data_IF_550544301279
#
_entry.id   IF_550544301279
#
_cell.length_a   1.000
_cell.length_b   1.000
_cell.length_c   1.000
_cell.angle_alpha   90.00
_cell.angle_beta   90.00
_cell.angle_gamma   90.00
#
_symmetry.space_group_name_H-M   'P 1'
#
loop_
_entity.id
_entity.type
_entity.pdbx_description
1 polymer ?
#
# COMPACT_ATOMS: atom_id res chain seq x y z
N UNK A 1 -5.36 29.96 81.87
CA UNK A 1 -5.55 28.11 81.61
C UNK A 1 -5.09 27.96 80.49
N UNK A 2 -3.47 27.35 80.66
CA UNK A 2 -3.25 26.75 79.82
C UNK A 2 -2.95 25.66 79.56
N UNK A 3 -3.47 24.85 78.16
CA UNK A 3 -3.49 23.41 77.74
C UNK A 3 -1.98 23.53 77.04
N UNK A 4 -1.01 22.54 77.98
CA UNK A 4 0.00 22.23 77.44
C UNK A 4 0.02 21.32 76.07
N UNK A 5 0.48 21.18 74.79
CA UNK A 5 0.18 20.46 73.95
C UNK A 5 1.77 19.89 73.63
N UNK A 6 1.55 18.57 74.11
CA UNK A 6 2.86 17.31 74.12
C UNK A 6 2.95 17.11 73.06
N UNK A 7 3.52 17.56 71.94
CA UNK A 7 3.87 17.27 70.74
C UNK A 7 5.57 15.47 71.09
N UNK A 8 4.54 14.51 70.77
CA UNK A 8 5.25 13.50 70.81
C UNK A 8 6.06 13.36 69.07
N UNK A 9 7.71 13.30 69.09
CA UNK A 9 7.94 13.33 68.12
C UNK A 9 8.07 11.57 68.04
N UNK A 10 7.43 10.37 67.09
CA UNK A 10 7.42 9.50 66.56
C UNK A 10 9.06 9.85 65.77
N UNK A 11 10.24 9.23 66.22
CA UNK A 11 11.20 8.96 65.28
C UNK A 11 11.52 7.58 64.51
N UNK A 12 10.88 7.61 63.36
CA UNK A 12 10.64 5.98 62.43
C UNK A 12 12.12 6.24 61.98
N UNK A 13 12.57 4.98 63.23
CA UNK A 13 14.38 4.44 62.22
C UNK A 13 13.86 3.89 60.93
N UNK A 14 13.94 4.32 59.94
CA UNK A 14 14.07 3.32 58.88
C UNK A 14 15.22 2.36 58.36
N UNK A 15 15.15 1.49 59.33
CA UNK A 15 16.23 0.57 58.85
C UNK A 15 16.27 -0.04 57.48
N UNK A 16 17.64 1.13 57.17
CA UNK A 16 18.28 0.88 55.85
C UNK A 16 18.45 -0.76 55.95
N UNK A 17 17.82 -1.64 55.38
CA UNK A 17 18.70 -3.05 54.82
C UNK A 17 19.83 -2.71 54.10
N UNK A 18 20.48 -3.66 54.43
CA UNK A 18 22.32 -3.37 53.09
C UNK A 18 21.38 -4.10 51.98
N UNK A 19 21.36 -3.21 50.89
CA UNK A 19 21.44 -3.79 49.64
C UNK A 19 22.81 -4.79 49.70
N UNK A 20 22.06 -5.86 49.40
CA UNK A 20 22.79 -7.24 49.05
C UNK A 20 23.40 -6.90 47.66
N UNK A 21 24.89 -6.36 47.74
CA UNK A 21 25.29 -6.02 46.67
C UNK A 21 25.50 -7.94 46.16
N UNK A 22 25.32 -7.79 44.84
CA UNK A 22 25.74 -8.91 44.47
C UNK A 22 26.94 -9.26 44.38
N UNK A 23 27.58 -10.45 44.24
CA UNK A 23 29.03 -10.32 43.95
C UNK A 23 29.42 -10.07 42.36
N UNK A 24 30.22 -9.16 42.34
CA UNK A 24 30.46 -8.92 40.70
C UNK A 24 30.80 -9.94 40.21
N UNK A 25 30.11 -10.06 38.61
CA UNK A 25 30.01 -10.80 37.76
C UNK A 25 31.23 -11.03 37.11
N UNK A 26 31.80 -12.77 37.42
CA UNK A 26 32.47 -12.68 36.47
C UNK A 26 33.04 -13.25 34.67
N UNK A 27 32.50 -13.12 34.50
CA UNK A 27 32.06 -13.49 32.63
C UNK A 27 32.19 -14.20 32.16
N UNK A 28 33.97 -14.83 32.60
CA UNK A 28 34.45 -16.18 32.01
C UNK A 28 33.68 -17.21 33.11
N UNK A 29 33.69 -17.04 34.55
CA UNK A 29 33.02 -18.24 35.15
C UNK A 29 31.53 -18.55 34.57
N UNK A 30 30.73 -17.31 34.60
CA UNK A 30 29.49 -17.77 34.02
C UNK A 30 29.83 -18.23 32.68
N UNK A 31 30.67 -18.01 31.62
CA UNK A 31 30.71 -18.78 30.05
C UNK A 31 31.26 -20.49 30.26
N UNK A 32 31.89 -20.93 31.44
CA UNK A 32 32.70 -21.56 32.00
C UNK A 32 31.37 -23.02 32.42
N UNK A 33 30.75 -22.01 33.36
CA UNK A 33 29.24 -22.87 34.31
C UNK A 33 28.09 -23.32 32.85
N UNK A 34 27.97 -22.77 32.31
CA UNK A 34 26.53 -22.21 31.60
C UNK A 34 26.92 -22.76 29.90
N UNK A 35 27.68 -22.72 29.59
CA UNK A 35 28.05 -22.60 28.24
C UNK A 35 29.02 -23.39 27.35
N UNK A 36 30.13 -23.26 27.72
CA UNK A 36 30.81 -24.49 27.37
C UNK A 36 30.64 -25.50 27.29
N UNK A 37 29.80 -26.24 27.92
CA UNK A 37 30.08 -28.12 27.80
C UNK A 37 29.14 -28.09 26.82
N UNK A 38 28.63 -26.38 25.67
CA UNK A 38 27.56 -27.54 24.46
C UNK A 38 28.47 -26.49 23.51
N UNK A 39 28.66 -25.10 23.83
CA UNK A 39 29.03 -24.35 22.66
C UNK A 39 30.47 -24.23 23.17
N UNK A 40 31.37 -25.30 22.54
CA UNK A 40 32.66 -25.40 22.74
C UNK A 40 33.68 -26.24 21.32
N UNK A 41 34.84 -26.21 21.31
CA UNK A 41 35.48 -26.38 20.07
C UNK A 41 35.56 -28.21 19.36
N UNK A 42 34.63 -28.90 20.62
CA UNK A 42 34.63 -30.22 19.93
C UNK A 42 33.62 -30.39 19.51
N UNK A 43 32.39 -29.91 20.31
CA UNK A 43 30.56 -29.71 20.23
C UNK A 43 30.25 -29.24 19.37
N UNK A 44 30.65 -27.98 18.98
CA UNK A 44 30.16 -26.52 18.20
C UNK A 44 28.89 -26.68 17.91
N UNK A 45 28.18 -26.58 19.59
CA UNK A 45 26.38 -26.40 19.33
C UNK A 45 26.20 -25.09 18.80
N UNK A 46 25.03 -25.10 17.83
CA UNK A 46 25.09 -24.42 16.97
C UNK A 46 25.63 -23.57 16.18
N UNK A 47 26.89 -23.87 15.93
CA UNK A 47 28.55 -23.62 14.86
C UNK A 47 28.79 -22.65 15.84
N UNK A 48 28.79 -22.93 17.08
CA UNK A 48 29.42 -21.44 18.23
C UNK A 48 29.98 -22.73 19.15
N UNK A 49 31.51 -21.67 19.31
CA UNK A 49 32.67 -22.47 20.17
C UNK A 49 32.75 -20.62 21.17
N UNK A 50 32.32 -20.94 22.39
CA UNK A 50 32.77 -19.79 23.32
C UNK A 50 33.65 -19.83 24.29
N UNK A 51 34.05 -21.08 23.79
CA UNK A 51 35.74 -21.38 24.55
C UNK A 51 36.61 -21.19 24.14
N UNK A 52 36.64 -20.63 22.76
CA UNK A 52 37.65 -20.00 21.75
C UNK A 52 37.83 -18.93 21.55
N UNK A 53 36.63 -17.84 21.85
CA UNK A 53 36.31 -16.31 22.04
C UNK A 53 36.57 -15.45 23.09
N UNK A 54 37.65 -14.69 22.95
CA UNK A 54 38.47 -13.75 23.57
C UNK A 54 37.21 -12.38 24.20
N UNK A 55 36.97 -12.51 25.36
CA UNK A 55 36.10 -11.43 25.91
C UNK A 55 37.12 -10.13 26.22
N UNK A 56 38.01 -9.97 25.64
CA UNK A 56 38.44 -8.85 25.95
C UNK A 56 38.41 -8.08 24.43
N UNK A 57 38.21 -9.04 23.41
CA UNK A 57 37.71 -8.74 21.65
C UNK A 57 36.42 -8.68 21.29
N UNK A 58 35.48 -8.91 22.25
CA UNK A 58 33.77 -8.45 21.96
C UNK A 58 33.79 -7.76 20.56
N UNK A 59 34.46 -6.64 20.95
CA UNK A 59 33.61 -5.83 19.61
C UNK A 59 34.18 -6.06 18.28
N UNK A 60 35.10 -7.25 18.16
CA UNK A 60 35.50 -8.07 16.80
C UNK A 60 34.89 -8.77 16.50
N UNK A 61 34.20 -9.69 17.21
CA UNK A 61 32.69 -10.85 16.94
C UNK A 61 31.50 -10.38 17.94
N UNK A 62 31.38 -8.70 17.41
CA UNK A 62 30.27 -8.20 17.74
C UNK A 62 28.61 -8.98 17.21
N UNK A 63 28.68 -9.10 16.26
CA UNK A 63 26.96 -9.71 15.34
C UNK A 63 26.98 -11.41 16.39
N UNK A 64 28.32 -12.05 16.84
CA UNK A 64 28.30 -13.38 17.79
C UNK A 64 27.38 -13.37 19.10
N UNK A 65 27.83 -11.77 19.65
CA UNK A 65 27.69 -11.58 21.08
C UNK A 65 26.50 -10.81 20.71
N UNK A 66 26.03 -10.13 20.02
CA UNK A 66 24.66 -9.53 19.93
C UNK A 66 23.57 -10.59 20.14
N UNK A 67 24.02 -11.78 19.35
CA UNK A 67 23.06 -12.98 18.95
C UNK A 67 22.90 -13.44 20.96
N UNK A 68 24.37 -14.08 21.10
CA UNK A 68 24.23 -14.16 22.85
C UNK A 68 23.23 -13.55 23.20
N UNK A 69 23.61 -12.22 23.83
CA UNK A 69 22.45 -10.88 24.16
C UNK A 69 20.87 -11.54 23.80
N UNK A 70 20.77 -11.80 22.77
CA UNK A 70 19.31 -11.94 21.76
C UNK A 70 18.84 -13.29 22.84
N UNK A 71 19.56 -13.89 22.92
CA UNK A 71 19.42 -15.54 23.63
C UNK A 71 19.32 -15.75 24.90
N UNK A 72 19.87 -14.74 25.42
CA UNK A 72 20.11 -14.25 27.29
C UNK A 72 18.67 -14.11 27.29
N UNK A 73 18.53 -12.85 27.12
CA UNK A 73 17.13 -12.06 26.98
C UNK A 73 15.61 -12.32 26.68
N UNK A 74 15.84 -13.24 25.84
CA UNK A 74 14.63 -14.04 25.29
C UNK A 74 14.31 -15.30 26.37
N UNK A 75 15.72 -15.59 27.07
CA UNK A 75 15.69 -17.05 27.56
C UNK A 75 15.52 -18.53 26.59
N UNK A 76 16.33 -17.93 25.75
CA UNK A 76 16.23 -18.98 24.92
C UNK A 76 17.60 -20.23 24.99
N UNK A 77 18.65 -19.51 25.60
CA UNK A 77 19.79 -19.50 26.43
C UNK A 77 19.80 -19.82 27.84
N UNK A 78 20.59 -21.04 28.60
CA UNK A 78 20.72 -22.21 27.79
C UNK A 78 19.40 -22.95 27.64
N UNK A 79 19.16 -23.83 26.87
CA UNK A 79 17.89 -24.57 26.67
C UNK A 79 17.18 -25.12 28.49
N UNK A 80 16.00 -24.83 28.92
CA UNK A 80 15.23 -25.10 29.88
C UNK A 80 15.19 -26.56 30.39
N UNK A 81 16.33 -27.07 29.95
CA UNK A 81 16.26 -28.62 30.74
C UNK A 81 17.88 -28.95 31.29
N UNK A 82 18.91 -27.39 31.12
CA UNK A 82 19.68 -27.27 31.47
C UNK A 82 20.24 -26.47 32.60
N UNK A 83 21.18 -26.36 33.39
CA UNK A 83 21.71 -25.44 34.73
C UNK A 83 21.80 -24.16 33.96
N UNK A 84 20.19 -23.47 34.90
CA UNK A 84 20.12 -22.27 34.72
C UNK A 84 20.49 -21.13 35.59
N UNK A 85 21.54 -20.23 34.93
CA UNK A 85 22.28 -19.08 35.68
C UNK A 85 20.85 -18.17 36.35
N UNK A 86 21.04 -17.55 37.56
CA UNK A 86 20.23 -16.45 38.64
C UNK A 86 20.05 -15.27 37.49
N UNK A 87 18.58 -14.90 37.19
CA UNK A 87 18.62 -13.68 36.48
C UNK A 87 19.38 -12.48 36.45
N UNK A 88 19.70 -12.24 37.84
CA UNK A 88 20.86 -11.05 37.91
C UNK A 88 22.28 -10.89 37.39
N UNK A 89 22.84 -12.58 37.07
CA UNK A 89 23.80 -13.31 36.71
C UNK A 89 23.30 -12.71 35.14
N UNK A 90 22.37 -12.97 34.17
CA UNK A 90 22.26 -13.05 33.07
C UNK A 90 22.47 -11.41 32.67
N UNK A 91 21.75 -10.51 33.37
CA UNK A 91 21.51 -9.22 33.51
C UNK A 91 22.41 -8.52 33.38
N UNK A 92 23.48 -9.18 34.28
CA UNK A 92 25.09 -8.43 34.57
C UNK A 92 25.69 -8.62 33.42
N UNK A 93 25.50 -10.02 32.68
CA UNK A 93 26.54 -10.17 31.62
C UNK A 93 25.80 -9.69 30.13
N UNK A 94 24.82 -9.69 30.18
CA UNK A 94 24.10 -8.97 29.38
C UNK A 94 24.41 -6.96 29.00
N UNK A 95 24.41 -7.22 30.39
CA UNK A 95 24.74 -5.23 30.52
C UNK A 95 26.65 -5.39 29.76
N UNK A 96 27.29 -6.22 30.36
CA UNK A 96 28.54 -6.25 30.24
C UNK A 96 29.34 -6.06 28.53
N UNK A 97 28.47 -6.95 28.16
CA UNK A 97 28.41 -7.62 26.11
C UNK A 97 28.32 -6.30 25.56
N UNK A 98 26.95 -5.63 25.89
CA UNK A 98 26.34 -4.66 25.55
C UNK A 98 26.99 -3.55 25.89
N UNK A 99 27.38 -2.93 27.24
CA UNK A 99 28.51 -1.84 27.31
C UNK A 99 30.00 -2.01 25.89
N UNK A 100 30.71 -3.23 26.29
CA UNK A 100 31.58 -3.24 25.42
C UNK A 100 31.46 -3.04 23.85
N UNK A 101 30.12 -3.46 23.51
CA UNK A 101 30.21 -3.10 21.90
C UNK A 101 29.50 -2.01 21.71
N UNK A 102 28.66 -1.20 22.73
CA UNK A 102 28.43 0.06 22.75
C UNK A 102 29.56 1.24 22.53
N UNK A 103 30.43 0.91 23.51
CA UNK A 103 31.49 1.52 23.98
C UNK A 103 32.23 1.68 22.23
N UNK A 104 32.33 0.56 21.77
CA UNK A 104 33.28 0.23 20.38
C UNK A 104 32.45 1.15 19.63
N UNK A 105 31.21 0.50 19.53
CA UNK A 105 30.43 1.15 18.25
C UNK A 105 30.69 3.13 17.95
N UNK A 106 29.97 3.59 19.52
CA UNK A 106 30.82 4.87 19.69
C UNK A 106 31.80 5.83 19.32
N UNK A 107 33.12 5.17 19.76
CA UNK A 107 34.12 5.34 19.09
C UNK A 107 34.73 5.27 17.68
N UNK A 108 33.82 4.16 17.47
CA UNK A 108 33.96 4.02 15.65
C UNK A 108 32.79 3.78 15.03
N UNK A 109 31.67 4.66 15.23
CA UNK A 109 30.48 4.98 14.29
C UNK A 109 30.31 4.62 12.87
N UNK A 110 29.63 3.55 12.64
CA UNK A 110 29.16 2.86 11.66
C UNK A 110 27.89 3.38 11.06
N UNK A 111 27.36 4.20 10.50
CA UNK A 111 26.34 4.21 10.58
C UNK A 111 25.80 3.49 9.32
N UNK A 112 26.11 2.81 8.39
CA UNK A 112 25.92 2.10 7.55
C UNK A 112 25.75 2.73 5.74
N UNK A 113 25.36 1.87 5.12
CA UNK A 113 25.00 2.51 3.85
C UNK A 113 23.58 2.13 3.38
N UNK A 114 22.77 3.30 2.68
CA UNK A 114 21.18 2.64 2.36
C UNK A 114 21.70 2.93 1.24
N UNK A 115 21.10 1.80 0.26
CA UNK A 115 20.65 1.67 -1.50
C UNK A 115 19.91 2.12 -1.66
N UNK A 116 20.49 2.76 -2.88
CA UNK A 116 19.02 3.33 -4.17
C UNK A 116 18.26 2.46 -3.62
N UNK A 117 16.85 2.86 -3.13
CA UNK A 117 16.03 2.49 -3.21
C UNK A 117 14.25 2.93 -3.47
N UNK A 118 13.91 1.87 -4.51
CA UNK A 118 12.92 2.39 -5.50
C UNK A 118 11.35 2.17 -4.56
N UNK A 119 10.92 3.44 -5.05
CA UNK A 119 9.29 2.98 -4.13
C UNK A 119 8.87 1.86 -4.19
N UNK A 120 8.60 0.86 -3.50
CA UNK A 120 7.20 -0.63 -3.29
C UNK A 120 5.61 0.20 -4.42
N UNK A 121 4.88 -0.94 -4.41
CA UNK A 121 3.58 -0.91 -5.00
C UNK A 121 3.19 0.36 -3.98
N UNK A 122 2.86 0.24 -2.35
CA UNK A 122 2.09 1.00 -1.79
C UNK A 122 3.07 2.30 -1.52
N UNK A 123 4.04 2.42 -1.43
CA UNK A 123 4.62 3.30 -1.80
C UNK A 123 4.47 4.62 -2.86
N UNK A 124 4.47 4.08 -4.12
CA UNK A 124 3.86 4.33 -5.42
C UNK A 124 2.62 5.00 -5.04
N UNK A 125 1.76 4.11 -4.90
CA UNK A 125 0.49 4.43 -4.80
C UNK A 125 -0.16 5.71 -3.94
N UNK A 126 0.47 5.61 -2.36
CA UNK A 126 -0.32 6.49 -1.69
C UNK A 126 1.02 8.09 -1.78
N UNK A 127 2.48 7.83 -2.57
CA UNK A 127 2.83 9.43 -3.02
C UNK A 127 1.78 9.68 -4.41
N UNK A 128 1.32 9.05 -5.08
CA UNK A 128 0.47 9.71 -6.45
C UNK A 128 -0.64 10.00 -5.75
N UNK A 129 -2.02 9.51 -4.98
CA UNK A 129 -2.12 9.91 -4.43
C UNK A 129 -2.15 11.02 -3.65
N UNK A 130 -1.50 11.09 -2.88
CA UNK A 130 -0.99 12.44 -2.38
C UNK A 130 -0.40 13.22 -3.13
N UNK A 131 0.23 13.32 -4.15
CA UNK A 131 0.43 14.10 -5.38
C UNK A 131 -0.90 14.65 -6.07
N UNK A 132 -1.68 13.91 -6.78
CA UNK A 132 -2.53 14.13 -7.68
C UNK A 132 -4.05 13.98 -7.10
N UNK A 133 -4.01 13.46 -5.92
CA UNK A 133 -5.36 13.43 -4.97
C UNK A 133 -5.97 12.14 -5.68
N UNK A 134 -5.62 11.38 -6.85
CA UNK A 134 -6.39 9.81 -7.41
C UNK A 134 -5.84 8.68 -6.45
N UNK A 135 -7.07 8.09 -6.19
CA UNK A 135 -7.26 6.88 -5.87
C UNK A 135 -7.35 5.42 -6.99
N UNK A 136 -6.22 4.98 -7.10
CA UNK A 136 -5.70 3.69 -8.19
C UNK A 136 -5.57 2.78 -7.11
N UNK A 137 -6.11 1.27 -7.79
CA UNK A 137 -5.46 0.25 -7.67
C UNK A 137 -4.04 -0.17 -8.63
N UNK A 138 -3.09 0.12 -7.42
CA UNK A 138 -1.76 -0.10 -7.85
C UNK A 138 -1.06 -1.91 -7.83
N UNK A 139 -2.05 -2.53 -6.96
CA UNK A 139 -1.79 -4.14 -7.70
C UNK A 139 -2.48 -4.45 -8.76
N UNK A 140 -3.47 -3.82 -9.52
CA UNK A 140 -3.86 -3.79 -10.85
C UNK A 140 -2.86 -3.46 -11.99
N UNK A 141 -1.88 -2.11 -11.30
CA UNK A 141 -1.14 -1.37 -12.82
C UNK A 141 0.16 -1.97 -12.66
N UNK A 142 0.83 -2.89 -11.28
CA UNK A 142 2.27 -2.94 -10.79
C UNK A 142 2.67 -4.18 -10.35
N UNK A 143 3.86 -4.26 -10.65
CA UNK A 143 3.59 -6.30 -10.08
C UNK A 143 3.99 -6.13 -8.74
N UNK A 144 3.96 -7.27 -8.37
CA UNK A 144 3.90 -7.74 -6.82
C UNK A 144 5.39 -7.46 -6.60
N UNK A 145 6.30 -6.97 -5.08
CA UNK A 145 6.94 -6.35 -5.03
C UNK A 145 7.43 -7.70 -4.03
N UNK A 146 8.77 -8.76 -4.27
CA UNK A 146 9.55 -9.24 -3.31
C UNK A 146 9.44 -9.07 -1.69
N UNK A 147 9.37 -10.05 -0.98
CA UNK A 147 9.52 -9.72 0.62
C UNK A 147 10.65 -10.18 0.96
N UNK A 148 11.45 -9.75 1.62
CA UNK A 148 11.76 -10.22 3.18
C UNK A 148 11.92 -10.28 4.23
N UNK A 149 11.68 -11.22 5.07
CA UNK A 149 11.35 -11.21 6.51
C UNK A 149 9.95 -10.62 7.04
N UNK A 150 9.61 -10.62 6.05
CA UNK A 150 7.87 -10.07 5.88
C UNK A 150 7.58 -8.72 5.46
N UNK A 151 8.72 -8.04 4.84
CA UNK A 151 8.78 -6.53 4.64
C UNK A 151 8.63 -6.39 3.36
N UNK A 152 8.19 -5.33 2.19
CA UNK A 152 8.34 -4.98 1.23
C UNK A 152 9.23 -3.79 0.69
N UNK A 153 9.25 -3.77 1.82
CA UNK A 153 10.41 -2.11 1.48
C UNK A 153 11.51 -2.03 1.86
N UNK A 154 12.49 -3.49 1.63
CA UNK A 154 13.76 -3.61 1.64
C UNK A 154 14.71 -3.20 0.57
N UNK A 155 15.66 -2.02 0.22
CA UNK A 155 16.05 -1.07 -0.30
C UNK A 155 16.92 -2.33 -1.43
N UNK A 156 17.50 -3.48 -0.75
CA UNK A 156 18.37 -3.87 -1.26
C UNK A 156 17.93 -5.67 -2.24
N UNK A 157 16.87 -5.68 -2.29
CA UNK A 157 15.81 -6.56 -2.90
C UNK A 157 15.01 -6.02 -3.84
N UNK A 158 14.25 -4.67 -3.72
CA UNK A 158 13.87 -4.19 -4.80
C UNK A 158 14.41 -3.62 -6.02
N UNK A 159 15.03 -4.84 -6.37
CA UNK A 159 15.55 -4.69 -7.79
C UNK A 159 14.30 -4.01 -9.34
N UNK A 160 15.05 -3.59 -9.88
CA UNK A 160 14.79 -2.91 -11.00
C UNK A 160 15.01 -4.04 -12.23
N UNK A 161 13.97 -4.30 -13.40
CA UNK A 161 14.48 -5.52 -14.54
C UNK A 161 13.59 -4.04 -15.34
N UNK A 162 14.14 -4.49 -17.22
CA UNK A 162 13.27 -3.50 -17.64
C UNK A 162 12.22 -3.95 -17.89
N UNK A 163 11.45 -4.68 -17.83
CA UNK A 163 9.77 -5.18 -17.52
C UNK A 163 8.94 -4.33 -16.21
N UNK A 164 9.65 -4.19 -15.03
CA UNK A 164 9.27 -3.26 -14.23
C UNK A 164 9.42 -1.84 -14.39
N UNK A 165 10.12 -1.38 -15.17
CA UNK A 165 10.39 0.09 -15.68
C UNK A 165 9.09 0.34 -16.67
N UNK A 166 8.71 -0.58 -17.83
CA UNK A 166 7.25 -0.33 -18.55
C UNK A 166 6.31 -0.80 -17.96
N UNK A 167 6.51 -1.43 -16.85
CA UNK A 167 4.96 -1.34 -16.19
C UNK A 167 4.99 -0.32 -15.29
N UNK A 168 5.83 0.61 -14.69
CA UNK A 168 6.01 1.81 -14.36
C UNK A 168 5.09 3.21 -15.24
N UNK A 169 6.19 3.09 -16.37
CA UNK A 169 5.55 3.81 -17.03
C UNK A 169 4.03 3.87 -17.66
N UNK A 170 3.83 2.58 -17.51
CA UNK A 170 2.46 2.41 -18.18
C UNK A 170 1.17 2.81 -17.27
N UNK A 171 1.51 2.61 -15.64
CA UNK A 171 1.13 3.18 -14.91
C UNK A 171 1.61 4.62 -14.50
N UNK A 172 2.66 4.96 -14.53
CA UNK A 172 2.53 6.39 -14.63
C UNK A 172 1.30 7.29 -15.49
N UNK A 173 1.36 6.42 -17.12
CA UNK A 173 0.24 7.04 -18.05
C UNK A 173 -1.15 6.71 -17.74
N UNK A 174 -1.63 5.20 -17.42
CA UNK A 174 -2.60 5.13 -16.94
C UNK A 174 -3.47 6.40 -15.91
N UNK A 175 -2.43 6.48 -14.52
CA UNK A 175 -2.77 7.11 -13.61
C UNK A 175 -3.14 8.68 -14.18
N UNK A 176 -1.89 9.16 -14.79
CA UNK A 176 -2.45 10.70 -15.48
C UNK A 176 -3.47 11.13 -16.11
N UNK A 177 -3.77 10.00 -16.61
CA UNK A 177 -5.00 10.27 -17.80
C UNK A 177 -6.07 9.69 -16.38
N UNK A 178 -6.20 9.02 -15.53
CA UNK A 178 -7.24 9.52 -14.56
C UNK A 178 -7.15 10.33 -13.56
N UNK A 179 -6.08 11.07 -13.67
CA UNK A 179 -6.06 12.40 -12.76
C UNK A 179 -6.32 13.36 -13.73
N UNK A 180 -6.38 13.71 -15.13
CA UNK A 180 -6.76 14.57 -15.66
C UNK A 180 -7.64 14.79 -16.39
N UNK A 181 -8.34 13.15 -16.93
CA UNK A 181 -9.35 12.77 -17.41
C UNK A 181 -9.32 12.82 -18.76
N UNK A 182 -9.98 11.62 -19.65
CA UNK A 182 -9.96 11.88 -20.86
C UNK A 182 -11.55 11.59 -21.30
N UNK A 183 -11.52 13.36 -22.20
CA UNK A 183 -12.96 13.15 -23.20
C UNK A 183 -13.32 11.77 -24.31
N UNK A 184 -12.11 11.22 -24.53
CA UNK A 184 -12.31 9.89 -25.43
C UNK A 184 -13.48 8.72 -24.58
N UNK A 185 -12.63 8.44 -23.07
CA UNK A 185 -12.86 7.30 -22.21
C UNK A 185 -14.01 7.77 -21.75
N UNK A 186 -14.27 8.88 -21.84
CA UNK A 186 -15.61 9.40 -21.20
C UNK A 186 -16.84 8.63 -22.15
N UNK A 187 -16.55 8.67 -23.44
CA UNK A 187 -17.23 8.02 -24.43
C UNK A 187 -17.70 6.92 -24.74
N UNK A 188 -16.18 6.52 -24.18
CA UNK A 188 -16.19 5.04 -24.85
C UNK A 188 -16.85 4.05 -23.63
N UNK A 189 -17.34 4.10 -22.83
CA UNK A 189 -18.09 3.70 -21.42
C UNK A 189 -16.71 2.53 -20.66
N UNK A 190 -16.99 2.64 -19.83
CA UNK A 190 -15.85 1.69 -18.71
C UNK A 190 -16.62 0.08 -17.99
N UNK A 191 -15.82 -0.91 -18.87
CA UNK A 191 -16.20 -1.96 -18.17
C UNK A 191 -15.99 -2.50 -17.31
N UNK A 192 -17.09 -2.93 -16.21
CA UNK A 192 -15.91 -3.69 -15.01
C UNK A 192 -16.47 -5.36 -15.11
N UNK A 193 -15.20 -6.19 -14.94
CA UNK A 193 -15.83 -7.40 -14.68
C UNK A 193 -16.05 -7.70 -13.76
N UNK A 194 -17.09 -8.88 -13.32
CA UNK A 194 -16.91 -9.82 -12.03
C UNK A 194 -15.75 -9.83 -11.94
N UNK A 195 -14.96 -9.99 -9.80
CA UNK A 195 -14.38 -10.52 -9.66
C UNK A 195 -14.39 -12.07 -9.95
N UNK A 196 -13.01 -12.76 -10.60
CA UNK A 196 -13.08 -14.21 -11.18
C UNK A 196 -13.32 -15.08 -9.44
N UNK A 197 -13.36 -14.27 -8.08
CA UNK A 197 -13.28 -15.53 -6.95
C UNK A 197 -14.38 -16.45 -6.96
N UNK A 198 -14.15 -17.22 -6.04
CA UNK A 198 -14.89 -18.50 -5.90
C UNK A 198 -16.59 -17.86 -5.71
N UNK A 199 -17.50 -18.09 -5.89
CA UNK A 199 -18.65 -17.79 -6.00
C UNK A 199 -19.21 -18.26 -4.71
N UNK A 200 -18.54 -18.59 -3.98
CA UNK A 200 -19.34 -19.20 -2.58
C UNK A 200 -18.75 -18.14 -1.80
N UNK A 201 -17.50 -17.43 -1.88
CA UNK A 201 -17.26 -16.50 -0.99
C UNK A 201 -17.32 -14.95 -0.76
N UNK A 202 -17.83 -14.88 -0.06
CA UNK A 202 -18.26 -12.97 0.77
C UNK A 202 -17.42 -12.16 -0.11
N UNK A 203 -17.85 -11.28 -0.83
CA UNK A 203 -16.94 -10.27 -1.87
C UNK A 203 -16.81 -9.01 -0.82
N UNK A 204 -15.87 -8.39 -0.24
CA UNK A 204 -16.12 -7.25 1.09
C UNK A 204 -16.83 -6.61 -0.14
N UNK A 205 -17.38 -5.49 0.62
CA UNK A 205 -18.14 -4.24 0.10
C UNK A 205 -19.63 -4.68 -0.68
N UNK A 206 -20.00 -5.70 -0.64
CA UNK A 206 -21.05 -6.25 -1.02
C UNK A 206 -22.16 -6.55 0.51
N UNK A 207 -23.65 -6.76 -0.14
CA UNK A 207 -24.60 -6.82 1.33
C UNK A 207 -24.37 -8.07 1.51
N UNK A 208 -24.42 -8.29 2.86
CA UNK A 208 -24.12 -9.62 3.50
C UNK A 208 -25.52 -10.64 2.27
N UNK A 209 -24.83 -12.25 2.57
CA UNK A 209 -26.10 -12.94 2.04
C UNK A 209 -25.72 -12.87 -0.01
N UNK A 210 -25.26 -12.02 -0.29
CA UNK A 210 -24.88 -12.11 -2.01
C UNK A 210 -23.13 -12.72 -2.75
N UNK A 211 -23.62 -13.46 -3.27
CA UNK A 211 -22.92 -14.15 -4.12
C UNK A 211 -22.37 -13.95 -5.40
N UNK A 212 -21.23 -13.45 -5.72
CA UNK A 212 -20.65 -12.79 -6.90
C UNK A 212 -21.04 -11.04 -7.39
N UNK A 213 -20.40 -10.77 -8.11
CA UNK A 213 -21.19 -9.63 -8.65
C UNK A 213 -19.77 -8.67 -9.15
N UNK A 214 -20.54 -7.26 -9.20
CA UNK A 214 -19.35 -6.37 -9.60
C UNK A 214 -19.13 -5.43 -8.29
N UNK A 215 -17.86 -4.93 -7.92
CA UNK A 215 -17.74 -3.95 -6.99
C UNK A 215 -16.60 -3.00 -7.95
N UNK A 216 -16.78 -2.08 -7.60
CA UNK A 216 -16.20 -1.02 -8.89
C UNK A 216 -15.98 0.36 -8.05
N UNK A 217 -15.02 1.35 -7.94
CA UNK A 217 -14.56 2.64 -7.51
C UNK A 217 -14.93 3.07 -9.43
N UNK A 218 -15.54 3.99 -9.40
CA UNK A 218 -15.84 4.83 -10.51
C UNK A 218 -15.87 6.32 -10.59
N UNK A 219 -14.80 6.78 -11.04
CA UNK A 219 -14.86 8.41 -11.20
C UNK A 219 -15.77 9.17 -12.14
N UNK A 220 -16.86 9.45 -11.57
CA UNK A 220 -17.89 10.34 -11.97
C UNK A 220 -17.44 11.60 -12.79
N UNK A 221 -17.01 11.73 -13.92
CA UNK A 221 -16.73 13.26 -14.10
C UNK A 221 -17.38 14.43 -14.32
N UNK A 222 -18.61 14.53 -14.29
CA UNK A 222 -19.48 15.12 -14.79
C UNK A 222 -21.01 14.72 -13.15
N UNK A 223 -21.46 15.91 -13.23
CA UNK A 223 -23.28 15.68 -12.36
C UNK A 223 -24.10 15.06 -13.88
N UNK A 224 -24.79 14.44 -14.11
CA UNK A 224 -25.78 13.98 -14.87
C UNK A 224 -25.94 12.11 -15.58
N UNK A 225 -27.11 12.58 -15.87
CA UNK A 225 -27.34 10.72 -16.13
C UNK A 225 -26.66 10.09 -17.23
N UNK A 226 -26.02 9.24 -16.03
CA UNK A 226 -25.47 7.85 -16.54
C UNK A 226 -25.82 6.62 -16.73
N UNK A 227 -25.87 5.81 -18.08
CA UNK A 227 -26.39 4.99 -18.88
C UNK A 227 -25.43 3.78 -17.98
N UNK A 228 -26.10 2.75 -17.30
CA UNK A 228 -25.36 1.28 -16.92
C UNK A 228 -26.26 0.22 -17.89
N UNK A 229 -25.14 -0.45 -18.22
CA UNK A 229 -25.32 -1.96 -19.08
C UNK A 229 -24.65 -2.95 -18.41
N UNK A 230 -25.88 -3.63 -17.71
CA UNK A 230 -25.58 -5.45 -17.45
C UNK A 230 -25.55 -6.21 -18.39
N UNK A 231 -24.05 -7.13 -18.50
CA UNK A 231 -23.96 -7.95 -19.48
C UNK A 231 -23.38 -7.60 -20.71
N UNK A 232 -22.39 -6.84 -20.72
CA UNK A 232 -21.08 -6.05 -21.64
C UNK A 232 -21.52 -6.37 -23.41
N UNK A 233 -21.62 -5.01 -23.86
CA UNK A 233 -21.37 -4.50 -25.38
C UNK A 233 -21.11 -4.94 -25.88
N UNK A 234 -20.79 -6.49 -26.01
CA UNK A 234 -20.82 -7.35 -26.82
C UNK A 234 -21.26 -7.41 -28.63
N UNK A 235 -21.57 -6.76 -29.33
CA UNK A 235 -22.05 -6.95 -30.90
C UNK A 235 -21.54 -8.81 -31.50
N UNK A 236 -21.51 -9.31 -30.50
CA UNK A 236 -21.81 -10.81 -30.77
C UNK A 236 -22.85 -11.06 -31.86
N UNK A 237 -22.36 -11.15 -32.99
CA UNK A 237 -23.79 -11.84 -34.05
C UNK A 237 -23.83 -13.24 -33.66
N UNK A 238 -25.74 -13.55 -32.97
CA UNK A 238 -25.94 -14.92 -32.47
C UNK A 238 -25.38 -15.92 -33.66
N UNK A 239 -24.86 -16.85 -32.51
CA UNK A 239 -24.74 -18.57 -33.10
C UNK A 239 -26.42 -19.09 -33.49
N UNK A 240 -27.13 -18.79 -34.41
CA UNK A 240 -27.83 -19.75 -34.78
C UNK A 240 -27.76 -20.91 -34.10
N UNK A 241 -28.61 -21.35 -33.10
CA UNK A 241 -28.29 -23.00 -33.04
C UNK A 241 -29.52 -23.71 -33.14
N UNK A 242 -29.17 -24.73 -34.12
CA UNK A 242 -30.54 -25.47 -34.77
C UNK A 242 -31.94 -25.66 -34.07
N UNK A 243 -33.07 -25.50 -34.95
CA UNK A 243 -34.27 -25.47 -34.15
C UNK A 243 -34.68 -26.77 -33.93
N UNK A 244 -34.68 -27.46 -32.68
CA UNK A 244 -34.65 -28.91 -32.20
C UNK A 244 -34.09 -29.29 -30.93
N UNK A 245 -34.30 -28.64 -30.08
CA UNK A 245 -33.83 -29.42 -28.90
C UNK A 245 -34.85 -28.99 -27.79
N UNK A 246 -35.10 -29.84 -27.03
CA UNK A 246 -36.58 -30.29 -26.10
C UNK A 246 -36.50 -29.19 -25.35
N UNK A 247 -37.61 -28.62 -24.97
CA UNK A 247 -37.76 -27.70 -23.85
C UNK A 247 -37.53 -28.53 -22.22
N UNK A 248 -36.82 -28.01 -21.72
CA UNK A 248 -36.58 -28.52 -20.70
C UNK A 248 -37.03 -27.65 -19.63
N UNK A 249 -37.99 -28.11 -18.58
CA UNK A 249 -38.53 -27.32 -17.70
C UNK A 249 -38.06 -26.54 -16.52
N UNK A 250 -38.41 -25.41 -16.73
CA UNK A 250 -38.00 -24.79 -15.19
C UNK A 250 -37.39 -23.10 -16.08
N UNK A 251 -38.12 -22.09 -16.26
CA UNK A 251 -38.58 -20.86 -16.68
C UNK A 251 -38.08 -20.43 -14.88
N UNK A 252 -36.63 -20.66 -14.62
CA UNK A 252 -35.98 -20.53 -13.23
C UNK A 252 -36.27 -18.89 -12.94
N UNK A 253 -37.26 -18.20 -12.15
CA UNK A 253 -37.28 -16.20 -12.01
C UNK A 253 -36.04 -16.26 -12.51
N UNK A 254 -35.64 -14.93 -13.56
CA UNK A 254 -34.68 -14.47 -14.04
C UNK A 254 -33.96 -13.89 -12.29
N UNK A 255 -32.81 -14.26 -12.44
CA UNK A 255 -31.79 -13.65 -10.95
C UNK A 255 -32.04 -12.22 -11.06
N UNK A 256 -32.58 -12.04 -9.78
CA UNK A 256 -32.99 -10.43 -9.53
C UNK A 256 -31.22 -10.24 -9.27
N UNK A 257 -31.35 -8.48 -10.16
CA UNK A 257 -29.83 -8.28 -10.14
C UNK A 257 -29.96 -6.58 -9.11
N UNK A 258 -29.77 -5.84 -8.58
CA UNK A 258 -30.08 -5.05 -8.17
C UNK A 258 -27.97 -3.72 -8.40
N UNK A 259 -28.51 -2.28 -8.49
CA UNK A 259 -26.81 -1.55 -8.90
C UNK A 259 -27.66 -0.57 -7.65
N UNK A 260 -26.43 -0.47 -6.48
CA UNK A 260 -25.93 0.36 -5.98
C UNK A 260 -25.03 1.21 -6.06
N UNK A 261 -25.20 2.54 -5.55
CA UNK A 261 -24.48 3.29 -5.54
C UNK A 261 -23.83 4.36 -3.95
N UNK A 262 -22.72 4.00 -3.71
CA UNK A 262 -22.45 4.45 -2.48
C UNK A 262 -23.26 3.51 -1.27
N UNK A 263 -24.05 2.47 -1.78
CA UNK A 263 -24.82 1.24 -0.67
C UNK A 263 -26.10 1.63 -1.05
N UNK A 264 -26.39 3.25 -1.68
CA UNK A 264 -28.17 2.96 -2.13
C UNK A 264 -28.52 2.39 -3.24
N UNK A 265 -29.54 1.42 -2.74
CA UNK A 265 -30.14 0.81 -4.25
C UNK A 265 -30.44 2.10 -5.15
N UNK A 266 -30.03 1.89 -6.80
CA UNK A 266 -30.62 2.85 -7.61
C UNK A 266 -31.44 2.42 -8.73
N UNK A 267 -31.12 0.86 -9.01
CA UNK A 267 -31.86 0.27 -9.64
C UNK A 267 -31.98 -1.21 -9.00
N UNK A 268 -33.43 -1.93 -9.30
CA UNK A 268 -33.56 -3.31 -9.15
C UNK A 268 -34.55 -3.95 -10.00
N UNK A 269 -34.06 -4.50 -10.88
CA UNK A 269 -34.84 -5.50 -12.27
C UNK A 269 -36.25 -5.81 -11.94
N UNK A 270 -36.29 -6.24 -10.36
CA UNK A 270 -37.95 -6.98 -10.06
C UNK A 270 -38.54 -5.81 -9.99
N UNK A 271 -38.40 -4.32 -9.43
CA UNK A 271 -39.22 -3.18 -9.50
C UNK A 271 -39.16 -2.22 -11.12
N UNK A 272 -37.92 -2.64 -11.66
CA UNK A 272 -37.47 -1.54 -12.86
C UNK A 272 -39.11 -1.81 -13.86
N UNK A 273 -38.90 -0.76 -14.65
CA UNK A 273 -39.49 -0.60 -15.75
C UNK A 273 -39.37 -1.45 -16.89
N UNK A 274 -40.32 -1.80 -17.56
CA UNK A 274 -39.86 -3.32 -18.74
C UNK A 274 -38.62 -2.89 -19.32
N UNK A 275 -38.53 -1.43 -20.15
CA UNK A 275 -37.71 -1.36 -20.73
C UNK A 275 -36.32 -1.12 -20.46
N UNK A 276 -36.04 -1.14 -18.78
CA UNK A 276 -34.58 -1.22 -17.93
C UNK A 276 -34.85 -2.67 -17.40
N UNK A 277 -35.78 -3.67 -17.35
CA UNK A 277 -35.46 -4.65 -16.17
C UNK A 277 -34.84 -5.33 -17.31
N UNK A 278 -34.39 -5.66 -18.35
CA UNK A 278 -33.22 -6.43 -19.12
C UNK A 278 -31.65 -6.38 -18.29
N UNK A 279 -32.06 -4.74 -17.84
CA UNK A 279 -30.53 -4.51 -17.13
C UNK A 279 -29.70 -3.51 -18.43
N UNK A 280 -30.30 -3.48 -19.45
CA UNK A 280 -29.05 -2.31 -20.62
C UNK A 280 -30.39 -1.40 -20.54
N UNK A 281 -29.64 0.14 -20.76
CA UNK A 281 -29.76 1.51 -20.69
C UNK A 281 -30.36 1.72 -19.38
N UNK A 282 -29.70 1.31 -18.66
CA UNK A 282 -30.66 1.96 -17.03
C UNK A 282 -30.09 3.34 -16.49
N UNK A 283 -30.56 4.05 -16.81
CA UNK A 283 -30.32 5.67 -16.29
C UNK A 283 -30.49 5.83 -15.16
N UNK A 284 -29.52 6.99 -14.41
CA UNK A 284 -29.00 6.87 -13.31
C UNK A 284 -28.61 8.30 -12.98
N UNK A 285 -29.12 9.45 -12.41
CA UNK A 285 -28.25 10.51 -12.36
C UNK A 285 -27.60 10.28 -10.80
N UNK A 286 -25.92 11.05 -11.48
CA UNK A 286 -25.27 10.51 -10.43
C UNK A 286 -24.57 11.89 -10.30
N UNK A 287 -23.98 12.30 -9.24
CA UNK A 287 -22.78 13.49 -8.53
C UNK A 287 -21.70 13.31 -9.11
N UNK A 288 -20.67 14.38 -9.63
CA UNK A 288 -19.55 14.36 -9.93
C UNK A 288 -18.88 13.52 -8.81
N UNK A 289 -17.97 13.14 -8.89
CA UNK A 289 -16.77 12.28 -8.07
C UNK A 289 -16.36 11.03 -7.82
N UNK A 290 -15.95 10.48 -7.16
CA UNK A 290 -15.59 9.13 -6.95
C UNK A 290 -16.59 8.18 -5.97
N UNK A 291 -17.41 7.38 -7.01
CA UNK A 291 -18.74 6.55 -5.74
C UNK A 291 -18.26 5.19 -5.98
N UNK A 292 -18.70 4.53 -5.40
CA UNK A 292 -18.77 3.09 -4.91
C UNK A 292 -19.70 1.95 -5.91
N UNK A 293 -19.39 1.33 -6.91
CA UNK A 293 -20.65 1.66 -8.03
C UNK A 293 -20.72 -0.20 -7.04
N UNK A 294 -21.83 -1.49 -7.00
CA UNK A 294 -21.76 -2.35 -6.49
C UNK A 294 -23.09 -3.46 -7.87
N UNK A 295 -22.79 -3.84 -8.55
CA UNK A 295 -24.23 -4.78 -9.27
C UNK A 295 -23.96 -6.25 -8.25
N UNK A 296 -24.93 -6.90 -8.03
CA UNK A 296 -24.99 -7.63 -6.94
C UNK A 296 -26.19 -8.59 -7.29
N UNK A 297 -26.67 -9.41 -7.55
CA UNK A 297 -27.70 -10.19 -7.90
C UNK A 297 -28.36 -11.37 -6.25
N UNK A 298 -29.37 -10.77 -5.76
CA UNK A 298 -29.57 -11.69 -3.93
C UNK A 298 -30.04 -12.95 -4.00
N UNK A 299 -30.62 -13.12 -5.81
CA UNK A 299 -31.18 -14.14 -5.95
C UNK A 299 -30.35 -15.75 -5.25
N UNK A 300 -30.47 -16.10 -4.46
CA UNK A 300 -29.56 -17.19 -4.07
C UNK A 300 -29.28 -16.68 -2.69
N UNK A 301 -29.18 -15.88 -1.76
CA UNK A 301 -29.35 -15.74 -0.52
C UNK A 301 -30.08 -16.51 0.17
N UNK A 302 -29.45 -17.37 0.82
CA UNK A 302 -30.34 -18.17 1.94
C UNK A 302 -30.96 -17.29 2.85
N UNK A 303 -32.19 -16.39 2.23
CA UNK A 303 -33.74 -16.11 3.15
C UNK A 303 -33.70 -17.13 3.93
N UNK A 304 -33.71 -16.83 4.89
CA UNK A 304 -35.09 -16.76 6.06
C UNK A 304 -35.87 -18.24 6.25
N UNK A 305 -35.76 -18.76 4.92
CA UNK A 305 -36.81 -20.11 5.61
C UNK A 305 -35.80 -20.91 6.22
N UNK A 306 -36.48 -20.91 7.19
CA UNK A 306 -35.63 -21.78 8.45
C UNK A 306 -35.84 -22.88 8.35
N UNK A 307 -36.24 -23.78 7.81
CA UNK A 307 -36.68 -25.12 8.35
C UNK A 307 -35.48 -26.34 6.98
N UNK A 308 -35.00 -25.71 5.64
CA UNK A 308 -34.49 -27.25 5.07
C UNK A 308 -32.88 -26.36 4.51
N UNK A 309 -31.43 -26.48 5.03
CA UNK A 309 -31.06 -27.14 4.66
C UNK A 309 -30.98 -27.93 3.54
N UNK A 310 -31.12 -27.21 2.34
CA UNK A 310 -31.34 -27.97 0.94
C UNK A 310 -29.47 -28.30 0.61
N UNK A 311 -29.28 -29.97 0.67
CA UNK A 311 -28.54 -30.20 0.64
C UNK A 311 -27.95 -29.37 -0.67
N UNK A 312 -26.84 -29.06 -0.77
CA UNK A 312 -25.78 -28.62 -2.00
C UNK A 312 -25.53 -29.96 -2.88
N UNK A 313 -26.83 -30.46 -3.54
CA UNK A 313 -26.70 -31.26 -4.66
C UNK A 313 -25.70 -30.44 -5.63
N UNK A 314 -25.43 -31.93 -6.68
CA UNK A 314 -24.20 -31.46 -7.62
C UNK A 314 -24.95 -30.16 -8.39
N UNK A 315 -25.07 -29.02 -8.82
CA UNK A 315 -25.25 -27.88 -9.53
C UNK A 315 -25.16 -28.80 -10.93
N UNK A 316 -25.76 -29.52 -11.65
CA UNK A 316 -25.98 -29.63 -13.12
C UNK A 316 -26.84 -28.57 -13.40
N UNK A 317 -25.91 -27.61 -14.13
CA UNK A 317 -26.90 -26.92 -15.18
C UNK A 317 -26.47 -25.50 -14.71
N UNK A 318 -25.44 -24.93 -15.38
CA UNK A 318 -25.34 -23.57 -15.60
C UNK A 318 -25.87 -22.68 -15.23
N UNK A 319 -25.74 -22.66 -13.56
CA UNK A 319 -26.12 -21.15 -12.86
C UNK A 319 -24.60 -20.54 -12.46
N UNK A 320 -23.83 -19.49 -13.64
CA UNK A 320 -23.23 -19.06 -13.99
C UNK A 320 -22.83 -17.65 -13.04
N UNK A 321 -24.11 -17.73 -12.01
CA UNK A 321 -24.72 -16.20 -10.94
C UNK A 321 -22.82 -15.56 -10.93
N UNK A 322 -23.04 -14.13 -11.48
CA UNK A 322 -21.58 -13.46 -11.21
C UNK A 322 -20.80 -13.12 -12.03
N UNK A 323 -21.39 -13.45 -13.79
CA UNK A 323 -20.11 -13.70 -14.26
C UNK A 323 -20.49 -12.55 -15.76
N UNK A 324 -21.58 -11.83 -15.54
CA UNK A 324 -22.01 -10.26 -16.36
C UNK A 324 -21.23 -9.28 -15.61
N UNK A 325 -20.67 -8.43 -16.65
CA UNK A 325 -20.29 -7.79 -16.88
C UNK A 325 -21.24 -6.10 -16.44
N UNK A 326 -20.34 -4.88 -16.08
CA UNK A 326 -21.55 -3.96 -15.61
C UNK A 326 -20.53 -2.82 -16.59
N UNK A 327 -21.22 -2.04 -17.60
CA UNK A 327 -20.72 -1.21 -18.36
C UNK A 327 -20.97 0.27 -18.06
N UNK A 328 -20.75 1.01 -17.79
CA UNK A 328 -20.92 2.53 -17.05
C UNK A 328 -20.57 3.68 -18.63
N UNK A 329 -21.41 3.88 -18.90
CA UNK A 329 -21.96 5.22 -19.95
C UNK A 329 -21.94 6.47 -19.41
N UNK A 330 -20.81 7.34 -19.39
CA UNK A 330 -20.78 8.67 -19.44
C UNK A 330 -22.07 9.79 -20.25
N UNK A 331 -23.17 10.76 -19.71
CA UNK A 331 -23.89 11.48 -20.83
C UNK A 331 -23.11 11.86 -21.57
N UNK A 332 -23.63 12.48 -22.94
CA UNK A 332 -22.95 13.43 -23.89
C UNK A 332 -22.92 14.43 -23.58
N UNK A 333 -23.10 15.12 -22.93
CA UNK A 333 -23.17 16.47 -21.80
C UNK A 333 -21.90 16.08 -21.34
N UNK A 334 -21.35 15.22 -21.06
CA UNK A 334 -20.12 15.72 -20.45
C UNK A 334 -18.97 15.69 -21.37
N UNK A 335 -18.96 15.86 -22.80
CA UNK A 335 -17.60 15.94 -23.22
C UNK A 335 -18.29 18.03 -24.17
N UNK A 336 -19.52 17.86 -24.31
CA UNK A 336 -19.95 19.48 -24.56
C UNK A 336 -18.73 20.27 -23.83
N UNK A 337 -18.80 20.55 -22.82
CA UNK A 337 -18.82 21.74 -21.78
C UNK A 337 -17.27 21.29 -21.40
N UNK A 338 -16.78 20.31 -21.41
CA UNK A 338 -15.28 20.45 -21.30
C UNK A 338 -15.24 19.10 -19.83
N UNK A 339 -14.03 18.72 -19.17
CA UNK A 339 -13.67 17.88 -18.13
C UNK A 339 -14.30 18.71 -17.16
N UNK A 340 -15.00 17.92 -16.40
CA UNK A 340 -15.55 18.79 -15.50
C UNK A 340 -14.37 19.03 -13.99
N UNK A 341 -14.58 19.63 -13.26
CA UNK A 341 -13.61 19.83 -11.90
C UNK A 341 -13.88 19.08 -10.54
N UNK A 342 -12.80 17.56 -11.09
CA UNK A 342 -12.72 16.61 -10.35
C UNK A 342 -11.88 17.22 -9.01
N UNK A 343 -11.81 16.56 -7.82
CA UNK A 343 -10.62 16.66 -7.14
C UNK A 343 -9.67 16.87 -7.43
N UNK A 344 -8.87 15.88 -8.35
CA UNK A 344 -7.81 15.47 -8.87
C UNK A 344 -7.22 16.65 -9.34
N UNK A 345 -8.40 17.22 -10.40
CA UNK A 345 -8.34 18.04 -11.40
C UNK A 345 -7.98 19.83 -10.57
N UNK A 346 -8.64 19.87 -9.32
CA UNK A 346 -8.88 21.17 -8.80
C UNK A 346 -7.32 21.28 -7.88
N UNK A 347 -7.10 19.83 -7.94
CA UNK A 347 -5.54 19.40 -7.33
C UNK A 347 -4.59 20.08 -8.16
N UNK A 348 -4.49 19.15 -9.33
CA UNK A 348 -3.75 19.72 -10.13
C UNK A 348 -4.10 20.99 -10.94
N UNK A 349 -5.13 21.46 -11.51
CA UNK A 349 -5.07 22.78 -12.35
C UNK A 349 -4.81 24.32 -10.98
N UNK A 350 -3.40 23.93 -11.13
CA UNK A 350 -3.55 25.97 -10.01
C UNK A 350 -3.98 26.91 -10.62
N UNK A 351 -4.13 26.62 -11.85
CA UNK A 351 -4.41 27.95 -12.77
C UNK A 351 -4.89 27.36 -14.08
N UNK A 352 -5.66 27.96 -14.60
CA UNK A 352 -6.52 28.46 -16.11
C UNK A 352 -6.18 29.20 -17.35
N UNK A 353 -5.72 28.61 -18.24
CA UNK A 353 -4.63 29.84 -18.94
C UNK A 353 -6.53 30.37 -19.71
N UNK A 354 -6.04 31.63 -19.90
CA UNK A 354 -7.20 32.49 -20.82
C UNK A 354 -7.06 32.46 -21.86
N UNK A 355 -5.77 31.98 -22.57
CA UNK A 355 -5.52 31.64 -24.06
C UNK A 355 -4.23 31.45 -24.44
N UNK A 356 -4.06 30.84 -25.57
CA UNK A 356 -2.79 29.91 -25.55
C UNK A 356 -1.55 30.50 -25.62
N UNK A 357 -1.03 31.91 -25.68
CA UNK A 357 -0.26 32.33 -24.65
C UNK A 357 0.29 32.56 -23.27
N UNK A 358 -0.71 31.79 -22.39
CA UNK A 358 -0.70 31.67 -21.05
C UNK A 358 -0.65 30.59 -20.73
N UNK A 359 -0.91 29.33 -21.51
CA UNK A 359 -0.51 27.88 -21.11
C UNK A 359 0.69 27.39 -21.00
N UNK A 360 1.66 27.93 -22.03
CA UNK A 360 3.19 27.37 -20.93
C UNK A 360 3.33 27.66 -19.82
N UNK A 361 3.20 28.96 -19.65
CA UNK A 361 3.63 29.53 -18.44
C UNK A 361 2.57 28.76 -17.02
N UNK A 362 1.36 28.42 -17.40
CA UNK A 362 0.40 27.80 -16.30
C UNK A 362 1.08 26.77 -16.58
N UNK A 363 1.21 25.62 -17.42
CA UNK A 363 1.90 24.09 -17.46
C UNK A 363 2.86 24.24 -16.51
N UNK A 364 4.20 25.48 -16.85
CA UNK A 364 5.15 25.08 -16.24
C UNK A 364 4.83 25.38 -14.30
N UNK A 365 4.05 26.03 -14.15
CA UNK A 365 3.64 26.12 -12.74
C UNK A 365 3.00 24.82 -11.97
N UNK A 366 2.33 24.22 -12.75
CA UNK A 366 1.65 22.85 -13.10
C UNK A 366 2.42 21.73 -12.45
N UNK A 367 3.53 21.81 -13.56
CA UNK A 367 4.36 21.01 -13.44
C UNK A 367 5.45 21.27 -11.97
N UNK A 368 5.89 22.99 -11.92
CA UNK A 368 6.81 23.02 -11.01
C UNK A 368 6.20 22.83 -9.67
N UNK A 369 5.11 22.45 -9.16
CA UNK A 369 3.93 21.95 -8.07
C UNK A 369 4.39 20.53 -8.04
N UNK A 370 3.85 20.07 -9.00
CA UNK A 370 3.86 18.85 -9.04
C UNK A 370 5.27 17.65 -8.78
N UNK A 371 6.48 18.22 -9.69
CA UNK A 371 7.54 17.78 -9.50
C UNK A 371 8.53 18.13 -8.48
N UNK A 372 7.84 19.08 -7.25
CA UNK A 372 8.33 19.83 -5.75
C UNK A 372 7.83 18.54 -5.30
N UNK A 373 6.46 18.13 -5.12
CA UNK A 373 6.04 16.92 -4.32
C UNK A 373 6.77 15.87 -4.40
N UNK A 374 6.71 15.61 -5.93
CA UNK A 374 7.48 14.06 -6.17
C UNK A 374 8.97 14.09 -6.01
N UNK A 375 9.45 14.92 -6.44
CA UNK A 375 10.93 14.56 -6.13
C UNK A 375 11.15 15.21 -5.08
N UNK A 376 10.88 15.14 -4.02
CA UNK A 376 10.69 15.55 -2.68
C UNK A 376 11.74 16.58 -2.27
N UNK A 377 11.97 17.48 -2.79
CA UNK A 377 13.21 19.02 -2.76
C UNK A 377 12.95 20.08 -3.78
N UNK A 378 13.10 20.99 -3.28
CA UNK A 378 13.01 22.84 -4.16
C UNK A 378 13.55 21.45 -5.95
N UNK A 379 12.69 22.15 -6.69
CA UNK A 379 12.48 22.11 -8.28
C UNK A 379 13.60 22.81 -8.67
N UNK A 380 14.70 22.84 -9.81
CA UNK A 380 15.20 23.58 -10.68
C UNK A 380 14.66 23.52 -12.16
N UNK A 381 15.40 24.66 -12.56
CA UNK A 381 14.70 24.59 -14.12
C UNK A 381 14.74 23.13 -15.30
N UNK A 382 16.13 22.62 -14.81
CA UNK A 382 16.21 21.25 -15.17
C UNK A 382 15.49 20.62 -15.01
N UNK A 383 15.09 20.07 -13.84
CA UNK A 383 13.50 19.04 -13.42
C UNK A 383 12.75 19.05 -14.36
N UNK A 384 12.56 20.48 -14.77
CA UNK A 384 11.08 20.90 -15.52
C UNK A 384 11.09 20.30 -17.58
N UNK A 385 12.53 21.10 -17.68
CA UNK A 385 12.53 20.30 -19.15
C UNK A 385 12.45 19.13 -19.58
N UNK A 386 12.45 17.84 -19.21
CA UNK A 386 11.64 16.74 -19.38
C UNK A 386 9.52 16.88 -19.65
N UNK A 387 8.92 17.35 -18.56
CA UNK A 387 7.72 17.25 -18.82
C UNK A 387 7.21 18.39 -19.92
N UNK A 388 7.78 19.74 -19.58
CA UNK A 388 7.81 20.44 -20.62
C UNK A 388 7.58 20.25 -21.93
N UNK A 389 8.74 19.26 -22.26
CA UNK A 389 8.67 19.05 -23.54
C UNK A 389 7.67 17.93 -24.00
N UNK A 390 7.69 17.02 -23.05
CA UNK A 390 6.47 16.21 -23.60
C UNK A 390 4.99 16.95 -23.31
N UNK A 391 4.55 17.79 -22.60
CA UNK A 391 3.72 19.08 -23.01
C UNK A 391 3.45 19.18 -24.15
N UNK A 392 4.54 20.07 -24.67
CA UNK A 392 4.38 20.66 -26.03
C UNK A 392 4.47 19.80 -26.67
N UNK A 393 5.19 18.30 -27.13
CA UNK A 393 4.90 17.48 -27.78
C UNK A 393 3.50 17.09 -28.26
N UNK A 394 2.78 16.92 -27.25
CA UNK A 394 1.43 16.27 -26.60
C UNK A 394 0.06 17.55 -27.09
N UNK A 395 0.73 18.74 -26.89
CA UNK A 395 -0.10 19.72 -27.04
C UNK A 395 -0.03 20.42 -28.95
N UNK A 396 0.54 19.74 -29.57
CA UNK A 396 0.97 19.95 -30.72
C UNK A 396 -0.38 19.33 -31.68
N UNK A 397 -0.35 18.14 -31.02
CA UNK A 397 -1.95 17.02 -30.98
C UNK A 397 -3.24 16.81 -30.65
N UNK A 398 -2.99 17.62 -29.36
CA UNK A 398 -4.08 17.42 -28.71
C UNK A 398 -4.35 19.13 -27.71
N UNK A 399 -5.36 18.50 -26.77
CA UNK A 399 -5.38 20.21 -25.92
C UNK A 399 -4.49 20.59 -24.88
N UNK A 400 -4.62 21.40 -24.24
CA UNK A 400 -3.92 21.88 -22.59
C UNK A 400 -4.03 20.67 -21.76
N UNK A 401 -5.08 20.14 -21.70
CA UNK A 401 -5.16 18.82 -20.45
C UNK A 401 -4.44 17.83 -21.37
N UNK A 402 -4.59 17.42 -22.22
CA UNK A 402 -3.59 16.28 -23.17
C UNK A 402 -1.93 16.95 -22.67
N UNK A 403 -1.27 18.12 -22.94
CA UNK A 403 -0.20 18.37 -22.51
C UNK A 403 -0.10 18.04 -21.47
N UNK A 404 -1.00 18.22 -20.32
CA UNK A 404 -0.66 18.56 -18.38
C UNK A 404 -0.63 16.78 -18.37
N UNK A 405 -1.50 15.92 -19.33
CA UNK A 405 -1.09 14.50 -18.85
C UNK A 405 -0.07 13.97 -19.21
N UNK A 406 0.89 14.42 -20.13
CA UNK A 406 2.06 13.87 -21.11
C UNK A 406 2.82 14.49 -19.70
N UNK A 407 3.14 15.56 -19.00
CA UNK A 407 3.73 15.99 -18.30
C UNK A 407 3.87 14.95 -17.16
N UNK A 408 2.98 15.41 -16.62
CA UNK A 408 2.67 14.43 -15.34
C UNK A 408 3.00 12.84 -15.22
N UNK A 409 2.79 12.16 -16.80
CA UNK A 409 2.93 10.62 -16.80
C UNK A 409 5.19 11.00 -16.49
N UNK A 410 5.36 12.09 -17.50
CA UNK A 410 7.06 12.18 -17.75
C UNK A 410 7.34 12.50 -16.24
N UNK A 411 7.28 13.30 -15.30
CA UNK A 411 7.40 13.44 -14.04
C UNK A 411 7.48 11.89 -12.97
N UNK A 412 5.87 11.71 -12.98
CA UNK A 412 6.04 9.94 -12.22
C UNK A 412 6.59 8.95 -12.99
N UNK A 413 7.08 8.99 -14.32
CA UNK A 413 8.11 8.07 -14.83
C UNK A 413 9.75 8.08 -14.36
N UNK A 414 9.89 9.51 -13.92
CA UNK A 414 10.99 9.74 -13.51
C UNK A 414 11.61 8.82 -12.56
N UNK A 415 12.80 8.65 -12.92
CA UNK A 415 13.73 8.07 -11.16
C UNK A 415 13.77 8.90 -10.50
N UNK A 416 14.16 10.49 -10.55
CA UNK A 416 13.48 11.48 -9.19
C UNK A 416 12.50 11.12 -9.02
N UNK A 417 11.38 10.42 -9.28
CA UNK A 417 11.04 10.32 -8.89
C UNK A 417 10.42 8.91 -7.66
N UNK A 418 10.71 8.10 -9.22
CA UNK A 418 10.68 6.34 -8.62
C UNK A 418 11.63 5.67 -7.27
N UNK A 419 12.78 6.60 -7.49
CA UNK A 419 13.70 6.02 -6.39
C UNK A 419 14.09 7.23 -5.49
N UNK A 420 14.28 6.99 -4.10
CA UNK A 420 14.90 7.58 -3.21
C UNK A 420 16.15 7.88 -3.00
N UNK A 421 16.51 9.02 -3.78
CA UNK A 421 17.90 8.97 -3.69
C UNK A 421 18.34 10.44 -2.74
N UNK A 422 19.17 10.24 -1.73
CA UNK A 422 19.79 10.74 -1.12
C UNK A 422 21.33 11.57 -1.78
N UNK A 423 21.29 13.20 -1.58
CA UNK A 423 22.12 14.08 -2.11
C UNK A 423 23.54 13.45 -1.32
N UNK A 424 24.61 12.67 -1.66
CA UNK A 424 25.89 12.84 -1.15
C UNK A 424 26.67 14.14 -1.18
N UNK A 425 27.40 14.71 -0.16
CA UNK A 425 28.47 15.73 -0.90
C UNK A 425 29.39 15.47 -1.95
N UNK A 426 29.58 16.44 -2.60
CA UNK A 426 30.53 16.05 -3.62
C UNK A 426 32.29 15.35 -3.05
N UNK A 427 32.50 16.01 -2.43
CA UNK A 427 33.89 15.51 -1.82
C UNK A 427 33.92 14.82 -0.64
N UNK A 428 32.93 13.98 -0.84
CA UNK A 428 33.13 12.47 0.37
C UNK A 428 34.11 11.43 -0.13
N UNK A 429 34.98 11.61 0.94
CA UNK A 429 36.48 10.17 0.84
C UNK A 429 35.35 8.95 1.50
N UNK A 430 35.50 7.75 0.65
CA UNK A 430 35.28 6.51 0.67
C UNK A 430 35.61 6.27 1.75
N UNK A 431 34.50 5.44 2.78
CA UNK A 431 34.18 5.21 3.87
C UNK A 431 34.24 6.34 5.17
N UNK A 432 33.86 7.32 4.62
CA UNK A 432 33.26 8.81 5.47
C UNK A 432 32.18 8.63 5.53
N UNK A 433 31.68 8.90 6.58
CA UNK A 433 30.40 9.33 6.92
C UNK A 433 29.88 10.64 6.72
N UNK A 434 28.79 11.02 6.69
CA UNK A 434 28.23 12.22 6.73
C UNK A 434 26.69 12.44 7.19
N UNK A 435 26.58 13.86 7.14
CA UNK A 435 24.96 13.95 8.23
C UNK A 435 24.29 14.20 6.69
N UNK A 436 22.98 13.72 6.46
CA UNK A 436 22.29 13.60 5.51
C UNK A 436 21.57 15.07 5.90
N UNK A 437 20.97 15.63 5.09
CA UNK A 437 19.78 17.16 4.70
C UNK A 437 18.53 16.75 5.33
N UNK A 438 18.02 17.81 6.12
CA UNK A 438 16.99 17.79 7.04
C UNK A 438 15.92 17.81 5.78
N UNK A 439 15.79 17.35 4.22
CA UNK A 439 14.23 17.14 3.24
C UNK A 439 14.75 15.68 3.53
N UNK A 440 16.07 14.90 3.15
CA UNK A 440 16.32 13.72 3.05
C UNK A 440 15.81 13.02 4.58
N UNK A 441 16.17 13.36 5.44
CA UNK A 441 15.67 12.90 6.85
C UNK A 441 13.93 12.91 6.81
N UNK A 442 13.71 14.08 6.49
CA UNK A 442 12.23 14.04 6.81
C UNK A 442 11.77 12.92 5.78
N UNK A 443 12.18 13.24 4.50
CA UNK A 443 11.87 12.11 3.30
C UNK A 443 11.65 10.53 4.26
N UNK A 444 12.97 9.73 4.96
CA UNK A 444 13.32 8.65 5.35
C UNK A 444 11.81 8.44 6.45
N UNK A 445 11.56 9.89 7.16
CA UNK A 445 10.52 9.54 8.56
C UNK A 445 9.11 9.21 7.72
N UNK A 446 9.08 10.14 6.83
CA UNK A 446 7.62 10.14 6.25
C UNK A 446 7.53 8.83 5.73
N UNK A 447 8.11 8.09 4.43
CA UNK A 447 8.24 6.51 4.22
C UNK A 447 8.57 5.07 5.79
N UNK A 448 8.95 5.68 6.55
CA UNK A 448 9.22 4.79 7.49
C UNK A 448 7.83 4.81 7.88
N UNK A 449 7.44 5.51 8.53
CA UNK A 449 5.92 6.14 9.09
C UNK A 449 4.70 5.76 8.75
N UNK A 450 4.57 6.26 7.00
CA UNK A 450 3.36 6.20 6.54
C UNK A 450 3.88 6.06 5.00
N UNK A 451 4.41 5.32 4.83
CA UNK A 451 5.05 4.95 3.48
C UNK A 451 4.49 6.00 2.09
N UNK A 452 4.84 6.94 2.84
CA UNK A 452 4.71 8.38 1.65
C UNK A 452 5.70 9.40 1.73
#
# INVERSE_FOLDING_TARGET
MNILRTLVYLTLAAASAPALQAAPLKPDALLETYCHDCHNSTDWAGSLALDVMDLDQIPADAKVWETVVRKLRGRLMPPPTEKQPAQANIDQFVTFLESRIDEHATANPAPGFVSLHRLNRTEYERAVQDILGVKFDAAALLPKDVRNEGFDNVANILKVSPSFLDQYLWAAREVSVMAVGDPATARAGTTYRPTPDDPRMYVPGMPLGTRGGVVAVHDFPVDGEYTFNIGGGGGGRGGGGPPGGFGGFGAGEAAANVLLIDGVAVWDSTKAPIESRSGRGIKVQVKAGTHKVVLVSPAGSLTESDDMLRPLGPMGGGFRAGSTPLEIVAPASATANGLPDTPSRSKIFVCKPANVAEESPCAKRIFGRIAREAFRRPVTDEDLVAPVRFYDNARRTGNFDTGIQQGIMAILASPKFLYRAEQMPANLAPGQSYRIGDLDLASRMAFFLWSR
#
